data_IF_819106353512
#
_entry.id   IF_819106353512
#
_cell.length_a   1.000
_cell.length_b   1.000
_cell.length_c   1.000
_cell.angle_alpha   90.00
_cell.angle_beta   90.00
_cell.angle_gamma   90.00
#
_symmetry.space_group_name_H-M   'P 1'
#
loop_
_entity.id
_entity.type
_entity.pdbx_description
1 polymer ?
#
# COMPACT_ATOMS: atom_id res chain seq x y z
N UNK A 1 -26.54 -20.48 11.62
CA UNK A 1 -26.61 -20.08 12.65
C UNK A 1 -25.73 -19.66 13.70
N UNK A 2 -26.20 -20.73 14.48
CA UNK A 2 -25.69 -21.15 15.86
C UNK A 2 -24.04 -21.59 15.48
N UNK A 3 -23.79 -22.38 14.66
CA UNK A 3 -22.16 -22.07 14.35
C UNK A 3 -21.50 -21.09 14.44
N UNK A 4 -21.97 -20.05 13.88
CA UNK A 4 -20.61 -18.80 13.64
C UNK A 4 -20.57 -18.05 15.09
N UNK A 5 -21.51 -18.28 16.30
CA UNK A 5 -21.91 -17.56 16.97
C UNK A 5 -20.45 -17.41 18.02
N UNK A 6 -20.01 -18.79 18.12
CA UNK A 6 -18.68 -19.52 19.00
C UNK A 6 -17.34 -18.86 18.48
N UNK A 7 -17.35 -18.11 17.29
CA UNK A 7 -16.27 -17.75 16.38
C UNK A 7 -16.43 -16.01 16.63
N UNK A 8 -17.62 -15.42 16.63
CA UNK A 8 -17.87 -14.11 16.56
C UNK A 8 -17.39 -13.78 18.23
N UNK A 9 -17.82 -14.43 19.27
CA UNK A 9 -17.57 -14.19 20.52
C UNK A 9 -16.71 -14.56 20.77
N UNK A 10 -15.61 -15.34 20.66
CA UNK A 10 -13.41 -15.40 19.95
C UNK A 10 -13.25 -13.88 20.09
N UNK A 11 -13.51 -13.72 18.94
CA UNK A 11 -13.12 -12.34 18.06
C UNK A 11 -13.28 -11.44 18.75
N UNK A 12 -14.78 -10.94 19.79
CA UNK A 12 -15.25 -10.01 20.60
C UNK A 12 -14.36 -9.99 21.73
N UNK A 13 -13.99 -11.09 22.51
CA UNK A 13 -12.98 -11.04 23.33
C UNK A 13 -11.87 -10.89 22.95
N UNK A 14 -10.98 -11.47 22.02
CA UNK A 14 -9.87 -10.82 21.30
C UNK A 14 -9.83 -9.49 21.03
N UNK A 15 -10.96 -9.11 20.32
CA UNK A 15 -10.60 -7.19 19.72
C UNK A 15 -11.06 -6.44 21.55
N UNK A 16 -11.58 -6.83 22.50
CA UNK A 16 -11.78 -6.24 23.56
C UNK A 16 -10.49 -5.93 24.34
N UNK A 17 -9.28 -7.04 24.18
CA UNK A 17 -8.12 -6.78 24.69
C UNK A 17 -7.41 -5.39 24.10
N UNK A 18 -7.45 -5.12 22.35
CA UNK A 18 -7.15 -3.97 21.63
C UNK A 18 -7.55 -2.60 22.14
N UNK A 19 -8.94 -2.24 23.08
CA UNK A 19 -9.67 -1.31 23.52
C UNK A 19 -8.73 -1.20 24.90
N UNK A 20 -8.39 -2.05 25.90
CA UNK A 20 -7.46 -2.03 27.02
C UNK A 20 -6.11 -1.64 27.05
N UNK A 21 -5.41 -2.14 25.79
CA UNK A 21 -4.78 -1.95 25.55
C UNK A 21 -4.17 -0.12 25.51
N UNK A 22 -3.19 0.45 26.02
CA UNK A 22 -2.53 1.17 25.86
C UNK A 22 -1.61 1.86 24.76
N UNK A 23 -0.73 1.24 24.61
CA UNK A 23 0.38 0.94 23.85
C UNK A 23 0.36 0.56 22.50
N UNK A 24 0.44 1.17 21.25
CA UNK A 24 0.59 0.74 19.92
C UNK A 24 1.11 -0.61 19.29
N UNK A 25 2.28 -1.00 20.23
CA UNK A 25 2.66 -2.11 19.81
C UNK A 25 2.35 -3.49 20.85
N UNK A 26 0.96 -3.40 21.89
CA UNK A 26 0.42 -3.95 22.27
C UNK A 26 -1.02 -4.24 21.80
N UNK A 27 -1.58 -3.38 20.91
CA UNK A 27 -2.57 -3.43 20.17
C UNK A 27 -2.16 -4.06 19.07
N UNK A 28 -1.26 -3.75 18.42
CA UNK A 28 -0.73 -4.44 16.89
C UNK A 28 -0.27 -5.93 17.37
N UNK A 29 -0.63 -6.57 18.56
CA UNK A 29 0.05 -8.11 19.23
C UNK A 29 -1.07 -8.30 19.03
N UNK A 30 -1.82 -7.60 19.91
CA UNK A 30 -3.65 -8.39 20.60
C UNK A 30 -4.13 -8.70 18.83
N UNK A 31 -4.08 -7.58 17.45
CA UNK A 31 -4.17 -7.75 16.12
C UNK A 31 -3.77 -8.77 15.43
N UNK A 32 -2.63 -9.20 16.15
CA UNK A 32 -2.06 -10.50 15.13
C UNK A 32 -2.44 -11.81 15.98
N UNK A 33 -3.04 -11.94 17.27
CA UNK A 33 -3.68 -12.84 17.55
C UNK A 33 -5.41 -12.96 17.00
N UNK A 34 -5.71 -11.98 16.72
CA UNK A 34 -7.02 -12.36 15.66
C UNK A 34 -6.65 -12.28 14.27
N UNK A 35 -6.05 -12.32 13.52
CA UNK A 35 -5.83 -12.71 12.66
C UNK A 35 -4.96 -13.66 12.46
N UNK A 36 -4.32 -14.80 13.59
CA UNK A 36 -3.96 -15.99 13.48
C UNK A 36 -4.81 -17.19 13.87
N UNK A 37 -5.85 -16.34 14.56
CA UNK A 37 -7.17 -17.23 15.07
C UNK A 37 -7.79 -17.26 14.06
N UNK A 38 -8.43 -16.17 12.86
CA UNK A 38 -9.00 -16.29 12.04
C UNK A 38 -8.53 -16.76 10.54
N UNK A 39 -7.17 -17.09 10.37
CA UNK A 39 -6.31 -18.10 9.78
C UNK A 39 -7.07 -19.34 10.00
N UNK A 40 -7.21 -19.57 11.46
CA UNK A 40 -7.24 -20.85 11.89
C UNK A 40 -8.99 -21.71 11.43
N UNK A 41 -9.55 -20.57 12.00
CA UNK A 41 -11.41 -21.05 11.52
C UNK A 41 -11.06 -20.91 10.18
N UNK A 42 -10.58 -20.32 9.12
CA UNK A 42 -11.25 -20.24 7.47
C UNK A 42 -11.49 -21.67 7.05
N UNK A 43 -10.71 -22.73 7.23
CA UNK A 43 -11.18 -23.75 6.73
C UNK A 43 -12.72 -24.18 6.95
N UNK A 44 -12.45 -23.99 8.19
CA UNK A 44 -14.66 -24.44 8.96
C UNK A 44 -15.91 -23.84 7.69
N UNK A 45 -15.39 -22.67 7.04
CA UNK A 45 -16.59 -21.63 6.45
C UNK A 45 -15.94 -22.18 5.01
N UNK A 46 -14.98 -23.32 4.43
CA UNK A 46 -15.02 -23.20 3.07
C UNK A 46 -15.12 -24.48 2.42
N UNK A 47 -15.94 -25.12 1.73
CA UNK A 47 -15.88 -26.06 0.87
C UNK A 47 -15.35 -26.25 -0.21
N UNK A 48 -14.33 -27.09 -0.11
CA UNK A 48 -13.55 -27.25 -1.31
C UNK A 48 -14.17 -27.67 -2.88
N UNK A 49 -15.45 -28.37 -2.91
CA UNK A 49 -16.48 -29.15 -3.91
C UNK A 49 -16.78 -27.53 -4.74
N UNK A 50 -17.51 -27.09 -3.97
CA UNK A 50 -18.23 -26.14 -4.53
C UNK A 50 -17.76 -24.59 -4.20
N UNK A 51 -16.11 -24.47 -3.35
CA UNK A 51 -15.66 -23.18 -3.92
C UNK A 51 -15.96 -22.01 -2.62
N UNK A 52 -16.98 -22.41 -2.28
CA UNK A 52 -17.98 -21.18 -1.34
C UNK A 52 -17.70 -20.92 -0.34
N UNK A 53 -18.08 -19.98 0.76
CA UNK A 53 -17.43 -19.65 1.86
C UNK A 53 -18.89 -18.61 2.62
N UNK A 54 -19.49 -19.92 3.20
CA UNK A 54 -20.50 -19.67 3.99
C UNK A 54 -20.72 -18.72 4.67
N UNK A 55 -21.38 -17.51 5.09
CA UNK A 55 -21.52 -16.56 6.36
C UNK A 55 -19.95 -15.83 6.65
N UNK A 56 -18.92 -16.26 5.93
CA UNK A 56 -17.39 -15.98 6.51
C UNK A 56 -17.37 -14.34 6.14
N UNK A 57 -18.18 -13.19 6.04
CA UNK A 57 -18.54 -12.00 5.75
C UNK A 57 -18.34 -11.53 6.98
N UNK A 58 -19.05 -12.08 7.99
CA UNK A 58 -19.37 -11.55 9.20
C UNK A 58 -18.05 -11.73 10.19
N UNK A 59 -17.17 -12.62 9.71
CA UNK A 59 -15.93 -12.88 10.55
C UNK A 59 -15.04 -11.66 9.99
N UNK A 60 -14.95 -11.61 8.14
CA UNK A 60 -14.39 -10.23 8.26
C UNK A 60 -14.65 -8.48 8.24
N UNK A 61 -15.86 -9.01 8.60
CA UNK A 61 -16.67 -7.80 9.51
C UNK A 61 -15.82 -7.53 10.34
N UNK A 62 -15.95 -8.38 11.30
CA UNK A 62 -15.14 -8.25 12.95
C UNK A 62 -13.61 -7.86 12.84
N UNK A 63 -12.81 -8.69 11.61
CA UNK A 63 -11.33 -8.35 11.48
C UNK A 63 -11.51 -6.87 11.38
N UNK A 64 -12.13 -6.63 10.36
CA UNK A 64 -12.21 -4.78 9.74
C UNK A 64 -12.72 -4.40 11.16
N UNK A 65 -13.48 -4.20 11.67
CA UNK A 65 -13.67 -3.32 13.47
C UNK A 65 -12.65 -3.49 14.45
N UNK A 66 -12.19 -4.51 14.26
CA UNK A 66 -10.82 -4.56 15.06
C UNK A 66 -9.60 -3.78 14.21
N UNK A 67 -9.12 -3.63 12.96
CA UNK A 67 -8.41 -3.31 12.36
C UNK A 67 -8.83 -1.23 13.09
N UNK A 68 -10.32 -1.01 12.34
CA UNK A 68 -10.50 0.04 12.72
C UNK A 68 -10.40 1.03 14.44
N UNK A 69 -10.00 -0.04 15.32
CA UNK A 69 -10.12 0.41 16.77
C UNK A 69 -8.56 0.72 16.83
N UNK A 70 -7.28 0.32 16.01
CA UNK A 70 -6.39 0.59 15.77
C UNK A 70 -6.00 2.32 15.55
N UNK A 71 -5.23 3.03 15.82
CA UNK A 71 -4.90 4.09 15.67
C UNK A 71 -4.46 4.73 14.18
N UNK A 72 -4.76 5.29 13.43
CA UNK A 72 -3.59 5.60 12.81
C UNK A 72 -2.25 6.17 12.81
N UNK A 73 -1.26 5.04 12.93
CA UNK A 73 0.01 5.33 13.44
C UNK A 73 0.63 4.91 11.95
N UNK A 74 1.93 5.50 11.71
CA UNK A 74 2.62 5.32 10.99
C UNK A 74 3.77 4.23 10.97
N UNK A 75 4.39 3.59 10.20
CA UNK A 75 5.61 2.47 10.28
C UNK A 75 7.05 3.05 10.15
N UNK A 76 6.64 4.34 9.55
CA UNK A 76 7.90 5.27 9.07
C UNK A 76 7.72 6.75 9.90
N UNK A 77 8.71 7.11 10.07
CA UNK A 77 8.94 8.46 10.14
C UNK A 77 8.21 9.23 9.00
N UNK A 78 7.20 9.96 9.03
CA UNK A 78 6.68 11.39 8.06
C UNK A 78 7.36 12.61 9.07
N UNK A 79 8.22 13.04 8.03
CA UNK A 79 8.68 14.76 8.50
C UNK A 79 7.75 15.16 8.46
N UNK A 80 7.43 16.55 9.39
CA UNK A 80 5.92 17.45 9.07
C UNK A 80 6.23 18.28 8.33
N UNK A 81 5.42 18.39 7.44
CA UNK A 81 5.28 19.81 6.34
C UNK A 81 5.21 20.94 7.28
N UNK A 82 6.29 22.02 6.98
CA UNK A 82 6.00 23.43 6.70
C UNK A 82 5.49 23.96 5.32
N UNK A 83 4.59 24.74 5.20
CA UNK A 83 4.56 25.54 3.96
C UNK A 83 5.48 26.41 4.38
N UNK A 84 6.06 26.79 3.05
CA UNK A 84 7.50 27.68 2.76
C UNK A 84 6.68 29.41 2.62
N UNK A 85 5.23 29.33 1.82
CA UNK A 85 4.71 30.39 1.00
C UNK A 85 5.67 30.20 -0.35
N UNK A 86 4.43 30.84 -0.59
CA UNK A 86 4.73 30.77 -2.21
C UNK A 86 5.96 31.46 -2.92
N UNK A 87 6.77 30.63 -3.24
CA UNK A 87 8.23 31.30 -4.22
C UNK A 87 8.25 30.86 -5.63
N UNK A 88 8.03 31.63 -6.61
CA UNK A 88 8.22 30.71 -7.65
C UNK A 88 10.19 30.89 -7.70
N UNK A 89 10.89 29.46 -7.75
CA UNK A 89 11.90 29.41 -8.00
C UNK A 89 12.32 29.94 -9.03
N UNK A 90 14.19 30.53 -8.96
CA UNK A 90 15.25 30.73 -10.13
C UNK A 90 14.41 29.80 -10.87
N UNK A 91 14.46 28.16 -10.96
CA UNK A 91 14.57 27.24 -11.64
C UNK A 91 15.89 27.05 -11.87
N UNK A 92 17.06 27.23 -11.51
CA UNK A 92 18.14 27.08 -12.24
C UNK A 92 18.72 25.55 -11.76
N UNK A 93 17.95 24.57 -10.90
CA UNK A 93 18.60 23.34 -10.49
C UNK A 93 17.46 22.58 -10.53
N UNK A 94 17.38 21.45 -11.31
CA UNK A 94 16.17 20.43 -11.49
C UNK A 94 15.23 20.53 -10.02
N UNK A 95 16.57 20.13 -8.72
CA UNK A 95 15.71 19.89 -7.61
C UNK A 95 15.11 21.27 -7.07
N UNK A 96 15.01 22.32 -7.77
CA UNK A 96 14.28 23.56 -6.65
C UNK A 96 13.32 23.57 -7.91
N UNK A 97 12.85 22.66 -9.10
CA UNK A 97 11.58 22.47 -9.78
C UNK A 97 11.11 21.00 -9.26
N UNK A 98 11.57 19.95 -8.78
CA UNK A 98 11.03 19.29 -7.83
C UNK A 98 10.22 19.62 -6.37
N UNK A 99 11.08 20.43 -5.75
CA UNK A 99 10.68 20.81 -4.12
C UNK A 99 9.48 22.36 -4.72
N UNK A 100 9.20 22.61 -5.92
CA UNK A 100 8.40 23.35 -5.97
C UNK A 100 7.11 22.62 -6.17
N UNK A 101 7.54 21.83 -7.77
CA UNK A 101 6.26 21.17 -7.90
C UNK A 101 5.28 20.04 -6.41
N UNK A 102 6.37 19.55 -5.67
CA UNK A 102 5.49 18.86 -4.55
C UNK A 102 5.23 19.83 -3.33
N UNK A 103 5.52 20.76 -3.01
CA UNK A 103 5.31 22.18 -2.52
C UNK A 103 3.92 22.55 -2.32
N UNK A 104 3.65 22.92 -4.00
CA UNK A 104 2.26 23.45 -4.39
C UNK A 104 1.62 22.50 -4.56
N UNK A 105 2.01 21.06 -4.91
CA UNK A 105 0.69 19.90 -4.65
C UNK A 105 0.53 19.33 -3.13
N UNK A 106 1.51 20.08 -2.13
CA UNK A 106 1.06 19.09 -0.50
C UNK A 106 0.18 20.30 -0.55
N UNK A 107 0.47 21.69 -0.44
CA UNK A 107 -0.71 22.62 -0.15
C UNK A 107 -1.91 22.40 -1.12
N UNK A 108 -2.07 21.78 -1.91
CA UNK A 108 -3.32 21.77 -2.85
C UNK A 108 -4.10 20.85 -2.37
N UNK A 109 -3.10 19.63 -2.00
CA UNK A 109 -3.62 18.46 -1.11
C UNK A 109 -3.96 18.95 0.03
N UNK A 110 -3.67 19.85 1.55
CA UNK A 110 -3.67 20.19 2.12
C UNK A 110 -4.71 21.19 2.52
N UNK A 111 -4.90 22.06 1.21
CA UNK A 111 -6.22 23.08 1.63
C UNK A 111 -7.07 23.14 1.10
N UNK A 112 -7.00 22.14 -0.62
CA UNK A 112 -8.68 21.76 -1.33
C UNK A 112 -9.33 20.45 -1.58
N UNK A 113 -7.94 19.31 -0.56
CA UNK A 113 -8.75 18.24 -0.94
C UNK A 113 -9.19 17.67 0.71
N UNK A 114 -8.00 18.16 2.07
CA UNK A 114 -8.17 17.68 2.87
C UNK A 114 -9.50 18.24 3.44
N UNK A 115 -9.81 20.02 3.17
CA UNK A 115 -10.59 20.56 3.83
C UNK A 115 -10.48 20.88 5.51
N UNK A 116 -9.48 21.45 5.83
CA UNK A 116 -8.95 21.70 7.13
C UNK A 116 -9.66 20.91 8.19
N UNK A 117 -9.43 19.80 8.42
CA UNK A 117 -9.18 19.46 9.44
C UNK A 117 -8.27 19.70 10.52
N UNK A 118 -7.79 19.91 11.43
CA UNK A 118 -7.09 20.48 12.70
C UNK A 118 -5.29 19.68 12.64
N UNK A 119 -5.67 18.34 11.50
CA UNK A 119 -4.60 17.30 11.31
C UNK A 119 -3.90 18.02 10.64
N UNK A 120 -2.41 18.24 11.01
CA UNK A 120 -1.17 18.18 10.03
C UNK A 120 -1.01 17.40 9.21
N UNK A 121 -0.50 17.63 7.95
CA UNK A 121 -0.08 16.84 6.33
C UNK A 121 0.18 15.76 6.64
N UNK A 122 1.47 15.52 7.63
CA UNK A 122 2.55 14.03 7.86
C UNK A 122 0.83 13.40 8.83
N UNK A 123 -0.15 13.81 9.16
CA UNK A 123 -0.90 12.77 10.09
C UNK A 123 -2.05 12.25 9.01
N UNK A 124 -2.19 13.18 7.93
CA UNK A 124 -2.98 13.51 6.84
C UNK A 124 -3.46 11.53 6.44
N UNK A 125 -4.92 11.47 5.95
CA UNK A 125 -4.90 10.22 5.28
C UNK A 125 -5.19 10.31 4.19
N UNK A 126 -4.17 9.74 3.26
CA UNK A 126 -4.01 10.61 1.59
C UNK A 126 -5.00 9.13 0.36
N UNK A 127 -5.54 8.43 1.48
CA UNK A 127 -6.50 7.45 0.27
C UNK A 127 -7.17 8.00 -0.77
N UNK A 128 -7.04 7.53 -1.57
CA UNK A 128 -7.97 8.10 -3.12
C UNK A 128 -7.38 9.74 -3.57
N UNK A 129 -6.54 10.30 -2.81
CA UNK A 129 -6.11 11.42 -3.22
C UNK A 129 -4.97 11.12 -4.64
N UNK A 130 -4.48 10.27 -4.92
CA UNK A 130 -3.09 10.01 -5.55
C UNK A 130 -3.18 10.65 -7.04
N UNK A 131 -4.64 10.06 -7.44
CA UNK A 131 -5.04 10.59 -9.01
C UNK A 131 -4.97 12.11 -9.26
N UNK A 132 -5.62 13.18 -8.23
CA UNK A 132 -5.83 14.35 -8.25
C UNK A 132 -4.55 14.96 -8.06
N UNK A 133 -3.53 14.27 -6.89
CA UNK A 133 -2.46 14.96 -6.61
C UNK A 133 -1.49 15.02 -8.41
N UNK A 134 -1.40 13.82 -8.54
CA UNK A 134 -0.35 13.33 -9.80
C UNK A 134 -1.57 14.40 -10.90
N UNK A 135 -2.47 14.52 -11.29
CA UNK A 135 -3.00 15.23 -11.77
C UNK A 135 -2.34 16.77 -11.63
N UNK A 136 -2.44 17.40 -10.41
CA UNK A 136 -2.29 18.48 -10.25
C UNK A 136 -0.53 18.81 -10.76
N UNK A 137 0.03 18.01 -10.50
CA UNK A 137 1.52 18.08 -10.85
C UNK A 137 1.76 17.99 -12.09
N UNK A 138 1.47 17.04 -13.01
CA UNK A 138 0.87 17.31 -14.84
C UNK A 138 0.43 18.76 -15.14
N UNK A 139 -0.45 19.29 -14.46
CA UNK A 139 -0.80 20.80 -14.53
C UNK A 139 0.39 22.08 -14.63
N UNK A 140 0.79 21.72 -13.32
CA UNK A 140 2.34 22.70 -12.63
C UNK A 140 3.42 22.30 -13.43
N UNK A 141 3.52 21.37 -14.32
CA UNK A 141 4.29 20.76 -15.01
C UNK A 141 4.10 21.49 -16.22
N UNK A 142 3.17 21.45 -16.85
CA UNK A 142 2.80 22.24 -18.47
C UNK A 142 2.57 23.72 -18.23
N UNK A 143 2.49 24.38 -17.18
CA UNK A 143 2.85 25.74 -17.09
C UNK A 143 4.09 26.24 -16.80
N UNK A 144 5.43 25.30 -16.48
CA UNK A 144 6.62 25.82 -15.98
C UNK A 144 7.30 25.00 -17.37
N UNK A 145 6.21 24.37 -18.91
CA UNK A 145 7.06 23.65 -19.56
C UNK A 145 8.38 22.69 -19.10
N UNK A 146 7.57 21.96 -18.17
CA UNK A 146 8.72 20.75 -17.49
C UNK A 146 7.85 19.52 -18.69
N UNK A 147 8.79 18.42 -19.32
CA UNK A 147 8.58 17.26 -19.55
C UNK A 147 8.06 16.51 -18.46
N UNK A 148 6.85 15.44 -18.65
CA UNK A 148 6.47 14.90 -17.54
C UNK A 148 5.62 13.66 -18.05
N UNK A 149 5.57 12.12 -17.27
CA UNK A 149 4.70 11.47 -17.60
C UNK A 149 3.56 11.28 -16.32
N UNK A 150 2.35 10.81 -16.39
CA UNK A 150 1.69 10.62 -14.84
C UNK A 150 1.42 9.16 -15.26
N UNK A 151 1.73 8.74 -14.09
CA UNK A 151 1.93 6.71 -14.40
C UNK A 151 1.04 6.54 -13.92
N UNK A 152 -0.25 5.32 -14.29
CA UNK A 152 -1.02 4.49 -13.42
C UNK A 152 -0.42 3.06 -12.69
N UNK A 153 -0.27 2.77 -11.23
CA UNK A 153 -0.04 1.22 -11.02
C UNK A 153 -1.74 0.81 -10.89
N UNK A 154 -1.86 -0.32 -11.79
CA UNK A 154 -2.49 -0.96 -11.92
C UNK A 154 -2.35 -2.21 -10.43
N UNK A 155 -3.20 -3.10 -9.67
CA UNK A 155 -2.92 -3.87 -9.34
C UNK A 155 -2.27 -5.25 -10.32
N UNK A 156 -1.51 -5.84 -9.52
CA UNK A 156 -0.66 -6.77 -10.78
C UNK A 156 0.14 -5.80 -12.08
N UNK A 157 0.19 -4.74 -12.03
CA UNK A 157 0.47 -4.28 -13.00
C UNK A 157 -0.37 -4.59 -14.32
N UNK A 158 -1.70 -4.95 -15.02
CA UNK A 158 -2.07 -5.72 -15.06
C UNK A 158 -3.78 -3.93 -16.08
N UNK A 159 -3.82 -4.19 -16.86
CA UNK A 159 -4.25 -2.78 -17.58
C UNK A 159 -5.97 -3.30 -17.13
N UNK A 160 -6.76 -2.65 -16.81
CA UNK A 160 -7.60 -3.10 -16.20
C UNK A 160 -7.85 -4.68 -15.68
N UNK A 161 -7.25 -4.79 -14.48
CA UNK A 161 -6.98 -5.68 -13.34
C UNK A 161 -8.27 -6.14 -12.79
N UNK A 162 -8.28 -7.48 -13.07
CA UNK A 162 -9.32 -8.13 -12.33
C UNK A 162 -9.00 -8.48 -10.79
N UNK A 163 -7.99 -8.46 -9.71
CA UNK A 163 -7.08 -8.13 -8.83
C UNK A 163 -8.24 -7.26 -7.82
N UNK A 164 -8.63 -7.43 -6.85
CA UNK A 164 -9.38 -6.29 -5.81
C UNK A 164 -10.43 -5.93 -6.60
N UNK A 165 -10.92 -6.76 -7.23
CA UNK A 165 -12.38 -5.72 -7.73
C UNK A 165 -12.28 -4.73 -8.71
N UNK A 166 -10.87 -4.94 -9.35
CA UNK A 166 -10.40 -3.62 -9.94
C UNK A 166 -10.37 -2.49 -9.44
N UNK A 167 -10.11 -2.48 -7.65
CA UNK A 167 -9.81 -0.94 -6.81
C UNK A 167 -8.11 -1.15 -6.48
N UNK A 168 -7.47 -0.89 -6.13
CA UNK A 168 -6.01 -0.76 -5.40
C UNK A 168 -5.08 -0.15 -6.52
N UNK A 169 -5.73 0.71 -7.32
CA UNK A 169 -4.71 1.55 -8.07
C UNK A 169 -4.05 2.30 -7.60
N UNK A 170 -2.98 3.35 -7.90
CA UNK A 170 -2.45 4.10 -7.37
C UNK A 170 -1.83 4.78 -8.36
N UNK A 171 -1.61 6.50 -8.11
CA UNK A 171 -0.97 7.43 -9.73
C UNK A 171 0.41 7.75 -8.84
N UNK A 172 1.17 8.61 -9.97
CA UNK A 172 2.25 9.18 -9.57
C UNK A 172 3.08 10.02 -10.89
N UNK A 173 4.12 10.52 -10.63
CA UNK A 173 4.10 11.64 -12.04
C UNK A 173 6.01 10.76 -12.23
N UNK A 174 6.48 10.82 -13.06
CA UNK A 174 8.05 10.74 -13.91
C UNK A 174 7.90 12.52 -14.39
N UNK A 175 8.63 13.29 -13.65
CA UNK A 175 9.66 14.28 -14.23
C UNK A 175 10.95 14.09 -14.78
N UNK A 176 10.65 14.83 -15.83
CA UNK A 176 12.27 15.13 -17.34
C UNK A 176 12.36 15.92 -17.43
N UNK A 177 14.18 16.46 -16.51
CA UNK A 177 14.56 17.58 -16.55
C UNK A 177 16.15 17.08 -17.19
N UNK A 178 16.45 17.91 -18.47
CA UNK A 178 18.17 17.78 -18.71
C UNK A 178 18.62 16.26 -18.76
N UNK A 179 17.86 15.54 -19.32
CA UNK A 179 18.02 14.13 -19.46
C UNK A 179 17.65 13.20 -18.23
N UNK A 180 17.63 13.92 -16.92
CA UNK A 180 17.30 13.54 -15.72
C UNK A 180 15.92 12.76 -15.54
N UNK A 181 15.60 11.98 -14.45
CA UNK A 181 14.18 11.33 -14.14
C UNK A 181 14.22 11.17 -13.03
N UNK A 182 12.92 12.02 -12.30
CA UNK A 182 12.41 12.02 -11.00
C UNK A 182 11.11 11.58 -10.82
N UNK A 183 11.33 10.61 -10.02
CA UNK A 183 9.49 10.61 -9.14
C UNK A 183 9.05 10.89 -7.92
N UNK A 184 7.86 11.66 -8.74
CA UNK A 184 7.23 12.33 -7.81
C UNK A 184 5.73 11.77 -7.31
N UNK A 185 5.65 11.74 -5.67
CA UNK A 185 3.87 10.78 -5.11
C UNK A 185 3.94 11.52 -3.89
N UNK A 186 3.58 12.83 -3.47
CA UNK A 186 3.02 13.44 -3.03
C UNK A 186 2.17 12.83 -1.71
N UNK A 187 1.78 11.32 -2.30
CA UNK A 187 0.14 10.64 -1.52
C UNK A 187 1.38 9.40 -0.63
N UNK A 188 2.97 8.74 -0.92
CA UNK A 188 3.34 8.08 -0.69
C UNK A 188 3.04 7.34 0.74
N UNK A 189 2.49 8.49 1.72
CA UNK A 189 2.66 8.38 3.01
C UNK A 189 1.29 7.25 3.17
N UNK A 190 0.35 7.03 2.16
CA UNK A 190 -1.33 6.35 2.54
C UNK A 190 -0.30 5.49 2.63
N UNK A 191 0.49 4.20 1.82
CA UNK A 191 0.73 2.91 2.27
C UNK A 191 1.84 2.70 3.36
N UNK A 192 1.93 3.86 4.35
CA UNK A 192 3.03 3.61 5.85
C UNK A 192 1.93 3.13 6.80
N UNK A 193 0.65 3.11 6.69
CA UNK A 193 -0.23 2.95 8.02
C UNK A 193 -0.47 2.00 8.39
N UNK A 194 0.01 1.47 9.97
CA UNK A 194 0.13 0.45 10.67
C UNK A 194 -0.63 -0.62 10.55
N UNK A 195 -1.75 -0.60 10.78
CA UNK A 195 -3.14 -1.36 10.75
C UNK A 195 -2.97 -2.18 9.14
N UNK A 196 -2.55 -1.36 8.37
CA UNK A 196 -2.38 -1.97 6.81
C UNK A 196 -1.26 -2.15 6.58
N UNK A 197 -0.43 -2.71 7.21
CA UNK A 197 1.18 -3.13 6.94
C UNK A 197 1.44 -3.85 7.59
N UNK A 198 0.55 -4.87 8.72
CA UNK A 198 0.73 -5.75 9.00
C UNK A 198 0.93 -7.14 8.37
N UNK A 199 1.78 -7.93 8.43
CA UNK A 199 2.15 -8.66 7.33
C UNK A 199 1.26 -9.88 7.45
N UNK A 200 1.04 -10.12 9.15
CA UNK A 200 0.07 -11.51 9.82
C UNK A 200 -1.09 -11.24 9.09
N UNK A 201 -2.40 -10.15 8.49
CA UNK A 201 -2.84 -9.98 7.63
C UNK A 201 -2.71 -11.34 6.27
N UNK A 202 -1.61 -11.65 5.79
CA UNK A 202 -1.11 -12.30 4.52
C UNK A 202 -2.52 -13.87 5.03
N UNK A 203 -2.69 -14.29 4.28
CA UNK A 203 -3.48 -15.65 4.20
C UNK A 203 -4.77 -15.76 4.71
N UNK A 204 -5.32 -14.37 5.26
CA UNK A 204 -6.84 -14.43 5.36
C UNK A 204 -7.82 -14.44 3.76
N UNK A 205 -8.82 -15.06 4.29
CA UNK A 205 -9.53 -15.67 2.83
C UNK A 205 -10.32 -14.14 2.81
N UNK A 206 -10.59 -14.09 1.67
CA UNK A 206 -11.07 -12.56 0.68
C UNK A 206 -11.13 -11.35 1.60
N UNK A 207 -9.68 -11.62 2.44
CA UNK A 207 -9.18 -10.08 3.26
C UNK A 207 -7.68 -9.40 2.19
N UNK A 208 -7.63 -8.36 1.97
CA UNK A 208 -6.50 -7.54 1.94
C UNK A 208 -5.18 -8.14 2.52
N UNK A 209 -3.82 -8.60 2.06
CA UNK A 209 -2.60 -8.69 2.37
C UNK A 209 -2.15 -7.26 3.02
N UNK A 210 -1.43 -7.40 3.06
CA UNK A 210 -0.52 -5.81 3.28
C UNK A 210 0.09 -4.95 2.43
N UNK A 211 -0.03 -3.93 3.03
CA UNK A 211 -0.37 -2.53 1.51
C UNK A 211 1.64 -2.59 1.80
N UNK A 212 1.40 -2.19 0.66
CA UNK A 212 3.06 -2.07 -0.30
C UNK A 212 4.43 -1.17 0.88
N UNK A 213 3.62 -0.37 1.93
CA UNK A 213 4.49 0.14 2.85
C UNK A 213 5.36 -0.65 3.34
N UNK A 214 4.61 -2.18 4.17
CA UNK A 214 4.82 -2.89 4.83
C UNK A 214 6.46 -4.15 4.40
N UNK A 215 6.57 -3.77 2.97
CA UNK A 215 7.97 -4.53 2.00
C UNK A 215 8.55 -2.93 1.48
N UNK A 216 8.44 -2.14 1.58
CA UNK A 216 9.62 -1.16 1.47
C UNK A 216 9.97 -0.31 2.48
N UNK A 217 10.29 -1.29 3.29
CA UNK A 217 11.11 -1.41 5.54
C UNK A 217 12.28 -1.89 5.48
N UNK A 218 13.14 -2.42 4.06
CA UNK A 218 14.20 -2.88 4.10
C UNK A 218 15.10 -2.43 2.77
N UNK A 219 16.73 -2.82 3.27
CA UNK A 219 17.49 -2.50 2.48
C UNK A 219 17.30 -0.87 1.83
N UNK A 220 17.59 -1.08 0.25
CA UNK A 220 17.79 -0.01 -0.89
C UNK A 220 15.86 0.27 -0.63
N UNK A 221 15.02 -0.33 -0.61
CA UNK A 221 13.36 0.28 -0.99
C UNK A 221 13.34 1.21 0.78
N UNK A 222 14.10 1.16 1.92
CA UNK A 222 14.10 1.47 3.15
C UNK A 222 14.49 2.70 2.61
N UNK A 223 15.57 2.96 1.53
CA UNK A 223 16.52 4.66 1.69
C UNK A 223 15.44 4.95 0.18
N UNK A 224 14.60 4.51 -0.48
CA UNK A 224 13.91 5.29 -1.50
C UNK A 224 12.62 5.26 -0.35
N UNK A 225 12.08 4.61 0.28
CA UNK A 225 11.00 5.26 0.67
C UNK A 225 11.09 6.43 1.46
N UNK A 226 12.10 6.14 2.39
CA UNK A 226 12.08 7.31 3.42
C UNK A 226 13.10 8.96 2.53
N UNK A 227 13.31 8.69 1.51
CA UNK A 227 13.88 10.27 0.64
C UNK A 227 12.12 10.59 0.00
N UNK A 228 11.63 9.50 -0.17
CA UNK A 228 10.38 9.74 -0.82
C UNK A 228 9.25 10.21 0.27
N UNK A 229 9.00 10.36 1.38
CA UNK A 229 8.25 10.33 2.59
C UNK A 229 8.90 11.66 3.31
N UNK A 230 10.28 11.82 2.71
CA UNK A 230 11.08 12.90 3.65
C UNK A 230 10.22 14.21 2.04
N UNK A 231 10.72 14.23 1.07
CA UNK A 231 10.79 14.83 -0.42
C UNK A 231 10.16 15.53 -0.79
N UNK A 232 8.96 13.90 -1.17
CA UNK A 232 8.17 13.97 -1.87
C UNK A 232 8.20 13.72 -3.18
N UNK A 233 9.68 13.61 -3.81
CA UNK A 233 10.05 12.87 -4.60
C UNK A 233 11.58 12.56 -4.81
N UNK A 234 12.27 11.82 -5.24
CA UNK A 234 13.68 11.22 -5.45
C UNK A 234 13.88 11.39 -7.22
N UNK A 235 15.13 11.32 -7.28
CA UNK A 235 15.95 11.18 -8.50
C UNK A 235 15.97 9.43 -9.40
N UNK A 236 15.58 9.13 -10.18
CA UNK A 236 14.87 8.03 -10.86
C UNK A 236 16.02 7.48 -12.01
N UNK A 237 16.60 6.36 -11.04
CA UNK A 237 17.65 5.59 -12.28
C UNK A 237 16.91 3.93 -12.09
N UNK A 238 17.32 3.18 -12.88
CA UNK A 238 16.78 1.39 -12.79
C UNK A 238 16.44 0.56 -11.05
N UNK A 239 17.51 0.51 -10.34
CA UNK A 239 17.70 0.40 -9.29
C UNK A 239 16.30 1.09 -8.17
N UNK A 240 16.31 2.32 -8.21
CA UNK A 240 15.34 3.37 -7.27
C UNK A 240 14.04 3.04 -8.38
N UNK A 241 13.67 2.92 -9.05
CA UNK A 241 12.90 2.81 -9.76
C UNK A 241 12.15 1.00 -9.28
N UNK A 242 13.24 -0.15 -9.50
CA UNK A 242 12.78 -1.59 -8.66
C UNK A 242 12.36 -1.13 -7.27
N UNK A 243 13.30 -0.61 -6.53
CA UNK A 243 13.13 -0.81 -4.78
C UNK A 243 11.97 0.11 -4.86
N UNK A 244 11.10 0.85 -5.50
CA UNK A 244 9.78 1.65 -5.51
C UNK A 244 8.72 0.27 -5.98
N UNK A 245 8.82 -0.56 -7.00
CA UNK A 245 7.76 -0.79 -7.87
C UNK A 245 8.03 -2.50 -7.07
N UNK A 246 8.97 -3.19 -6.28
CA UNK A 246 8.92 -4.18 -5.44
C UNK A 246 8.01 -4.11 -4.63
N UNK A 247 7.89 -3.32 -3.82
CA UNK A 247 6.69 -3.25 -2.34
C UNK A 247 5.63 -3.25 -3.53
N UNK A 248 5.08 -2.85 -4.19
CA UNK A 248 3.99 -2.92 -4.92
C UNK A 248 3.66 -4.36 -5.31
N UNK A 249 4.67 -4.88 -6.47
CA UNK A 249 4.48 -6.46 -6.55
C UNK A 249 4.32 -7.49 -5.30
N UNK A 250 5.03 -7.09 -4.25
CA UNK A 250 5.04 -8.03 -3.17
C UNK A 250 3.67 -8.05 -2.87
N UNK A 251 2.77 -6.82 -2.43
CA UNK A 251 1.90 -6.25 -1.81
C UNK A 251 0.36 -6.93 -2.48
N UNK A 252 0.69 -7.25 -4.02
CA UNK A 252 -0.39 -7.89 -4.85
C UNK A 252 -0.45 -9.74 -4.31
N UNK A 253 0.50 -10.19 -3.39
CA UNK A 253 1.18 -11.50 -3.37
C UNK A 253 -0.27 -11.77 -2.31
N UNK A 254 -1.05 -13.04 -2.17
CA UNK A 254 -1.52 -13.55 -1.17
C UNK A 254 -0.75 -14.57 -0.38
N UNK A 255 -1.52 -15.07 0.68
CA UNK A 255 -0.74 -16.12 1.46
C UNK A 255 -0.39 -17.64 0.45
N UNK A 256 -1.09 -17.61 -0.52
CA UNK A 256 -1.23 -19.35 -1.32
C UNK A 256 0.16 -19.31 -2.07
N UNK A 257 0.47 -18.09 -2.47
CA UNK A 257 2.15 -17.94 -3.36
C UNK A 257 3.29 -18.31 -1.99
N UNK A 258 3.24 -18.10 -0.73
CA UNK A 258 4.23 -17.58 0.11
C UNK A 258 3.83 -19.58 0.76
N UNK A 259 2.47 -19.87 1.08
CA UNK A 259 2.37 -21.39 0.94
C UNK A 259 3.21 -22.32 0.03
N UNK A 260 3.04 -22.30 -1.24
CA UNK A 260 3.45 -22.76 -2.27
C UNK A 260 4.71 -22.89 -2.20
N UNK A 261 5.15 -21.51 -2.12
CA UNK A 261 6.77 -21.48 -2.64
C UNK A 261 7.85 -21.42 -1.39
N UNK A 262 7.59 -21.19 -0.53
CA UNK A 262 8.12 -21.40 0.92
C UNK A 262 8.96 -20.29 1.21
N UNK A 263 8.59 -19.34 0.71
CA UNK A 263 9.40 -18.07 0.13
C UNK A 263 9.26 -17.00 0.56
N UNK A 264 9.63 -16.68 2.39
CA UNK A 264 9.27 -15.35 3.09
C UNK A 264 10.18 -14.55 2.76
N UNK A 265 10.82 -14.54 2.10
CA UNK A 265 11.83 -13.15 1.56
C UNK A 265 11.27 -11.80 1.26
N UNK A 266 10.20 -11.54 1.19
CA UNK A 266 9.63 -10.83 0.12
C UNK A 266 9.87 -9.73 -0.24
N UNK A 267 10.68 -10.51 -1.72
CA UNK A 267 11.46 -10.18 -2.73
C UNK A 267 10.58 -10.47 -3.70
N UNK A 268 11.28 -9.58 -5.43
CA UNK A 268 11.28 -9.87 -6.53
C UNK A 268 12.26 -10.49 -7.49
N UNK A 269 12.15 -11.32 -8.19
CA UNK A 269 13.29 -11.70 -9.62
C UNK A 269 12.88 -10.24 -10.24
N UNK A 270 11.99 -9.54 -10.26
CA UNK A 270 11.91 -8.61 -11.33
C UNK A 270 12.96 -7.87 -11.84
N UNK A 271 13.52 -7.40 -13.20
CA UNK A 271 14.34 -7.09 -13.62
C UNK A 271 14.11 -5.34 -13.75
N UNK A 272 14.86 -3.86 -13.86
CA UNK A 272 14.33 -2.66 -14.03
C UNK A 272 13.21 -2.57 -15.55
N UNK A 273 14.04 -3.73 -16.24
CA UNK A 273 13.77 -3.92 -17.99
C UNK A 273 11.96 -4.04 -17.83
N UNK A 274 11.92 -5.18 -17.08
CA UNK A 274 9.76 -5.67 -16.51
C UNK A 274 9.44 -5.04 -15.97
N UNK A 275 9.45 -4.14 -15.05
CA UNK A 275 8.70 -2.67 -14.90
C UNK A 275 8.48 -1.84 -15.45
N UNK A 276 9.75 -1.55 -16.66
CA UNK A 276 9.63 -0.66 -17.40
C UNK A 276 8.76 -1.28 -18.40
N UNK A 277 7.98 -2.48 -18.81
CA UNK A 277 7.43 -3.06 -19.73
C UNK A 277 6.17 -3.43 -18.63
N UNK A 278 5.62 -3.21 -17.44
CA UNK A 278 5.06 -3.24 -16.69
C UNK A 278 4.40 -1.94 -16.80
N UNK A 279 4.79 -0.90 -16.87
CA UNK A 279 4.61 0.44 -16.56
C UNK A 279 3.74 0.55 -17.90
N UNK A 280 4.13 0.10 -19.03
CA UNK A 280 4.13 0.86 -20.23
C UNK A 280 2.77 -0.64 -20.88
N UNK A 281 2.25 -1.27 -19.95
CA UNK A 281 1.05 -2.52 -20.02
C UNK A 281 1.65 -3.52 -21.02
N UNK A 282 2.62 -3.21 -21.92
CA UNK A 282 3.63 -4.71 -22.72
C UNK A 282 3.45 -5.61 -21.95
N UNK A 283 3.56 -6.45 -20.57
CA UNK A 283 3.52 -7.21 -19.55
C UNK A 283 3.18 -6.90 -18.20
N UNK A 284 2.80 -7.71 -17.65
CA UNK A 284 2.15 -7.75 -16.25
C UNK A 284 2.38 -9.15 -14.96
N UNK A 285 2.29 -8.98 -14.09
CA UNK A 285 2.53 -9.68 -13.14
C UNK A 285 1.86 -11.13 -12.87
N UNK A 286 0.75 -11.03 -13.82
CA UNK A 286 -0.04 -12.19 -13.73
C UNK A 286 0.23 -12.97 -14.90
N UNK A 287 1.08 -12.75 -15.73
CA UNK A 287 2.01 -13.37 -16.91
C UNK A 287 2.99 -14.24 -16.29
N UNK A 288 3.55 -13.94 -14.86
CA UNK A 288 4.85 -14.16 -14.46
C UNK A 288 4.07 -14.97 -12.76
N UNK A 289 3.51 -15.12 -12.52
CA UNK A 289 3.11 -15.72 -11.39
C UNK A 289 1.36 -16.02 -11.70
N UNK A 290 1.16 -16.84 -11.12
CA UNK A 290 -0.12 -17.70 -10.80
C UNK A 290 -1.37 -16.39 -10.25
N UNK A 291 -2.69 -16.69 -11.29
CA UNK A 291 -3.32 -15.94 -10.64
C UNK A 291 -4.01 -16.06 -9.26
N UNK A 292 -4.32 -17.44 -9.05
CA UNK A 292 -4.27 -17.76 -7.54
C UNK A 292 -3.31 -17.36 -6.11
N UNK A 293 -1.93 -16.75 -6.50
CA UNK A 293 -1.29 -16.23 -6.02
C UNK A 293 -1.30 -14.20 -5.71
N UNK A 294 -2.27 -14.01 -6.55
CA UNK A 294 -2.08 -12.37 -6.20
C UNK A 294 -3.80 -12.11 -6.47
N UNK A 295 -3.68 -10.75 -5.70
CA UNK A 295 -5.26 -10.17 -5.38
C UNK A 295 -6.24 -11.13 -3.91
N UNK A 296 -7.11 -10.99 -3.67
CA UNK A 296 -7.51 -11.99 -3.02
C UNK A 296 -7.04 -13.07 -2.97
N UNK A 297 -7.45 -13.55 -2.11
CA UNK A 297 -7.05 -15.30 -1.44
C UNK A 297 -8.37 -15.43 -1.39
N UNK A 298 -8.61 -16.50 -2.15
CA UNK A 298 -10.15 -17.49 -2.45
C UNK A 298 -10.45 -18.73 -1.41
N UNK A 299 -9.36 -19.10 -0.66
CA UNK A 299 -9.47 -20.34 -0.39
C UNK A 299 -8.84 -20.38 0.93
N UNK A 300 -9.05 -20.90 1.82
CA UNK A 300 -7.89 -20.81 3.40
C UNK A 300 -6.32 -21.48 2.89
N UNK A 301 -5.15 -21.13 3.57
CA UNK A 301 -3.89 -21.41 3.85
C UNK A 301 -4.08 -22.90 4.40
N UNK A 302 -3.49 -24.30 3.83
CA UNK A 302 -2.92 -25.57 4.80
C UNK A 302 -2.69 -25.21 6.29
N UNK A 303 -1.65 -24.45 5.89
CA UNK A 303 -0.85 -24.22 7.16
C UNK A 303 -1.44 -23.19 7.57
N UNK A 304 -2.38 -22.53 8.89
CA UNK A 304 -2.80 -21.62 9.68
C UNK A 304 -1.73 -21.43 10.56
N UNK A 305 -0.69 -21.96 11.09
CA UNK A 305 0.82 -21.65 11.57
C UNK A 305 1.64 -21.10 11.11
N UNK A 306 2.00 -20.84 10.03
CA UNK A 306 2.60 -20.06 8.96
C UNK A 306 2.83 -18.61 9.38
N UNK A 307 3.70 -18.03 9.84
CA UNK A 307 4.29 -16.67 10.83
C UNK A 307 4.86 -15.85 8.85
N UNK A 308 4.12 -15.13 8.66
CA UNK A 308 4.28 -13.46 7.38
C UNK A 308 5.15 -12.86 8.35
#
# INVERSE_FOLDING_TARGET
TEFIGQYIEELEKLKSKILELKKIELQADAMRDIYDYVKSISPNFYDEQSGQHADYSEILFEVQSAQDMIPNYFISHIPPYKPKGFFLPDFSEPEEIMDFLVEETREYIYNKLLRHEDIPFHYAFLEGHCYKSATYISKLCQRIKVKQMKIKIEPGFKKHSPLYDGRGWHYFNIVIIDGRYFLIDCTYSQFFILKRCMKESIGIMDHPGASAGAFMQTGISKKVSDCILKHGWIELDGDILKAYLDGFAVSYRNGLYYEETGDFSYTTWYSPLDYEKFLKHKDNQLNHEKNTHLGFQYRPIKDSSMKF
#
